data_IF_311769162558
#
_entry.id   IF_311769162558
#
_cell.length_a   1.000
_cell.length_b   1.000
_cell.length_c   1.000
_cell.angle_alpha   90.00
_cell.angle_beta   90.00
_cell.angle_gamma   90.00
#
_symmetry.space_group_name_H-M   'P 1'
#
loop_
_entity.id
_entity.type
_entity.pdbx_description
1 polymer ?
#
# COMPACT_ATOMS: atom_id res chain seq x y z
N UNK A 1 4.16 43.84 18.90
CA UNK A 1 3.03 43.85 17.62
C UNK A 1 1.78 42.59 18.29
N UNK A 2 2.76 41.91 18.48
CA UNK A 2 2.02 40.57 19.10
C UNK A 2 1.08 40.23 20.17
N UNK A 3 1.73 41.58 21.21
CA UNK A 3 0.76 41.32 22.70
C UNK A 3 -0.91 41.87 22.46
N UNK A 4 -0.58 42.68 20.98
CA UNK A 4 -2.11 43.57 20.97
C UNK A 4 -3.36 42.54 20.45
N UNK A 5 -2.83 41.32 19.38
CA UNK A 5 -3.61 41.11 18.57
C UNK A 5 -4.14 39.95 19.72
N UNK A 6 -3.46 39.78 20.27
CA UNK A 6 -4.02 37.93 21.72
C UNK A 6 -4.90 38.80 22.52
N UNK A 7 -4.71 39.99 23.02
CA UNK A 7 -5.38 40.72 23.62
C UNK A 7 -7.05 40.59 23.18
N UNK A 8 -6.72 41.32 21.86
CA UNK A 8 -8.48 41.43 20.90
C UNK A 8 -8.85 39.98 20.76
N UNK A 9 -8.39 38.79 20.27
CA UNK A 9 -8.94 37.63 20.51
C UNK A 9 -9.69 37.07 21.40
N UNK A 10 -8.92 37.62 22.60
CA UNK A 10 -9.03 37.04 23.86
C UNK A 10 -11.06 37.55 24.77
N UNK A 11 -10.86 39.12 24.24
CA UNK A 11 -11.87 40.02 24.36
C UNK A 11 -12.97 39.03 23.48
N UNK A 12 -12.76 39.06 22.22
CA UNK A 12 -13.71 38.61 21.42
C UNK A 12 -14.60 37.19 21.48
N UNK A 13 -13.52 36.39 22.12
CA UNK A 13 -14.10 35.10 22.70
C UNK A 13 -14.58 35.16 24.02
N UNK A 14 -14.66 36.12 24.56
CA UNK A 14 -15.44 36.17 26.23
C UNK A 14 -17.05 37.32 25.47
N UNK A 15 -17.41 37.86 24.68
CA UNK A 15 -18.34 38.34 24.21
C UNK A 15 -19.23 37.09 23.69
N UNK A 16 -18.61 36.15 22.52
CA UNK A 16 -19.28 35.45 22.11
C UNK A 16 -19.54 34.29 22.77
N UNK A 17 -19.15 34.34 24.11
CA UNK A 17 -19.49 32.85 24.95
C UNK A 17 -20.78 33.69 25.91
N UNK A 18 -21.12 34.89 26.05
CA UNK A 18 -22.06 35.55 27.05
C UNK A 18 -23.40 35.51 26.27
N UNK A 19 -22.98 36.02 24.55
CA UNK A 19 -24.33 35.99 24.14
C UNK A 19 -25.00 34.75 23.67
N UNK A 20 -24.14 33.89 23.86
CA UNK A 20 -24.74 32.68 23.67
C UNK A 20 -25.52 31.99 25.20
N UNK A 21 -25.02 31.90 25.90
CA UNK A 21 -25.56 31.77 27.27
C UNK A 21 -26.89 32.42 27.75
N UNK A 22 -26.66 33.88 26.90
CA UNK A 22 -28.39 34.49 27.13
C UNK A 22 -29.12 33.75 26.33
N UNK A 23 -28.79 33.49 25.00
CA UNK A 23 -30.31 33.29 24.22
C UNK A 23 -30.17 32.04 24.80
N UNK A 24 -29.54 30.42 24.93
CA UNK A 24 -29.67 29.52 25.49
C UNK A 24 -31.08 29.52 26.48
N UNK A 25 -30.64 30.51 27.58
CA UNK A 25 -31.33 30.84 28.40
C UNK A 25 -32.85 31.35 27.79
N UNK A 26 -32.72 32.58 26.92
CA UNK A 26 -34.35 33.10 26.43
C UNK A 26 -34.69 31.64 25.32
N UNK A 27 -34.29 30.91 25.11
CA UNK A 27 -35.02 29.20 24.29
C UNK A 27 -35.39 28.68 24.89
N UNK A 28 -34.86 28.27 26.29
CA UNK A 28 -35.21 27.59 27.35
C UNK A 28 -36.30 27.90 27.93
N UNK A 29 -36.71 29.61 28.16
CA UNK A 29 -37.67 30.11 29.10
C UNK A 29 -38.84 29.79 27.97
N UNK A 30 -38.45 30.13 27.19
CA UNK A 30 -39.88 30.06 25.51
C UNK A 30 -40.59 28.99 25.52
N UNK A 31 -39.55 28.21 25.62
CA UNK A 31 -39.96 26.46 25.73
C UNK A 31 -40.93 26.24 26.48
N UNK A 32 -40.39 26.52 27.95
CA UNK A 32 -41.10 25.85 28.78
C UNK A 32 -42.62 27.01 28.96
N UNK A 33 -42.63 27.68 28.55
CA UNK A 33 -43.66 28.64 28.54
C UNK A 33 -44.97 28.44 27.43
N UNK A 34 -44.35 27.95 26.26
CA UNK A 34 -45.17 27.38 25.45
C UNK A 34 -45.49 25.79 26.04
N UNK A 35 -45.08 24.99 26.24
CA UNK A 35 -45.32 23.74 26.86
C UNK A 35 -46.69 23.67 27.99
N UNK A 36 -46.13 24.82 28.90
CA UNK A 36 -47.13 24.93 29.60
C UNK A 36 -48.81 25.54 29.43
N UNK A 37 -48.79 26.37 28.63
CA UNK A 37 -49.47 26.18 27.45
C UNK A 37 -50.22 25.59 27.07
N UNK A 38 -49.35 24.64 26.25
CA UNK A 38 -50.21 23.53 25.86
C UNK A 38 -50.48 22.32 26.85
N UNK A 39 -50.26 22.25 27.54
CA UNK A 39 -50.58 21.41 28.35
C UNK A 39 -52.18 21.71 29.54
N UNK A 40 -52.43 22.90 29.58
CA UNK A 40 -53.28 23.76 30.08
C UNK A 40 -54.50 23.74 28.81
N UNK A 41 -54.71 23.42 27.47
CA UNK A 41 -55.53 23.93 26.93
C UNK A 41 -55.87 22.09 25.99
N UNK A 42 -54.99 21.30 26.67
CA UNK A 42 -55.52 20.01 26.09
C UNK A 42 -56.64 19.26 26.85
N UNK A 43 -56.89 19.48 27.92
CA UNK A 43 -57.89 19.33 28.87
C UNK A 43 -59.31 19.61 28.81
N UNK A 44 -60.06 18.91 27.54
CA UNK A 44 -61.88 18.45 27.42
C UNK A 44 -62.57 19.22 26.26
N UNK A 45 -61.80 19.91 25.52
CA UNK A 45 -62.54 19.81 24.15
C UNK A 45 -61.83 19.94 22.81
N UNK A 46 -61.87 19.47 22.18
CA UNK A 46 -61.26 19.38 20.60
C UNK A 46 -62.47 20.08 19.69
N UNK A 47 -62.23 21.44 18.80
CA UNK A 47 -62.75 21.63 18.49
C UNK A 47 -63.68 20.97 17.65
N UNK A 48 -63.39 19.77 16.92
CA UNK A 48 -64.52 19.26 16.57
C UNK A 48 -65.74 18.62 17.57
N UNK A 49 -65.60 18.24 18.55
CA UNK A 49 -66.67 18.24 19.45
C UNK A 49 -67.45 19.24 19.95
N UNK A 50 -67.24 20.50 19.52
CA UNK A 50 -67.96 21.69 19.90
C UNK A 50 -68.90 21.66 18.35
N UNK A 51 -67.90 21.46 17.51
CA UNK A 51 -68.60 21.97 16.46
C UNK A 51 -69.93 20.83 15.88
N UNK A 52 -69.75 19.44 16.37
CA UNK A 52 -70.33 18.36 16.59
C UNK A 52 -72.04 18.54 17.61
N UNK A 53 -71.37 19.10 18.33
CA UNK A 53 -72.80 19.79 19.63
C UNK A 53 -73.27 21.05 18.99
N UNK A 54 -72.69 22.18 18.45
CA UNK A 54 -73.19 22.84 17.52
C UNK A 54 -74.31 22.62 16.54
N UNK A 55 -73.57 21.68 15.99
CA UNK A 55 -74.72 20.80 14.64
C UNK A 55 -76.10 20.48 15.06
N UNK A 56 -76.09 20.11 16.34
CA UNK A 56 -77.07 19.48 17.24
C UNK A 56 -78.41 20.50 17.49
N UNK A 57 -77.87 21.81 17.68
CA UNK A 57 -78.55 23.05 18.48
C UNK A 57 -79.16 23.90 17.08
N UNK A 58 -78.26 24.00 16.47
CA UNK A 58 -78.99 24.67 15.43
C UNK A 58 -80.47 24.17 14.62
N UNK A 59 -80.81 22.79 14.79
CA UNK A 59 -81.81 22.54 14.31
C UNK A 59 -82.89 23.29 15.48
N UNK A 60 -82.57 23.89 16.78
CA UNK A 60 -83.59 24.64 17.73
C UNK A 60 -83.37 26.36 17.37
N UNK A 61 -81.60 26.39 16.92
CA UNK A 61 -81.50 28.27 17.23
C UNK A 61 -80.85 28.23 16.26
N UNK A 62 -81.74 28.70 15.33
CA UNK A 62 -80.75 29.52 13.66
C UNK A 62 -79.92 30.82 13.80
N UNK A 63 -79.82 31.25 14.62
CA UNK A 63 -78.87 32.22 14.92
C UNK A 63 -77.42 31.83 15.24
N UNK A 64 -77.47 30.59 15.33
CA UNK A 64 -76.19 30.14 15.76
C UNK A 64 -75.85 29.41 14.51
N UNK A 65 -76.04 29.31 13.11
CA UNK A 65 -75.93 28.66 12.00
C UNK A 65 -74.67 29.48 11.06
N UNK A 66 -74.33 30.99 11.63
CA UNK A 66 -73.41 31.76 10.86
C UNK A 66 -71.90 31.47 11.88
N UNK A 67 -72.05 31.92 13.32
CA UNK A 67 -71.39 30.91 14.31
C UNK A 67 -70.87 29.70 13.77
N UNK A 68 -71.49 28.58 13.66
CA UNK A 68 -71.29 27.57 13.07
C UNK A 68 -70.00 27.25 12.13
N UNK A 69 -70.41 28.51 10.71
CA UNK A 69 -69.96 28.24 9.76
C UNK A 69 -68.34 29.05 9.84
N UNK A 70 -68.38 30.12 10.57
CA UNK A 70 -67.00 30.78 10.88
C UNK A 70 -65.80 29.45 11.96
N UNK A 71 -66.79 28.79 12.53
CA UNK A 71 -65.92 27.65 13.46
C UNK A 71 -65.84 26.83 12.54
N UNK A 72 -65.85 26.11 11.54
CA UNK A 72 -65.52 25.12 10.80
C UNK A 72 -64.40 25.85 9.83
N UNK A 73 -64.39 27.05 9.15
CA UNK A 73 -63.51 27.62 8.91
C UNK A 73 -62.17 28.32 9.48
N UNK A 74 -62.57 27.94 11.04
CA UNK A 74 -61.55 27.86 11.80
C UNK A 74 -60.57 26.71 12.34
N UNK A 75 -61.57 26.16 12.44
CA UNK A 75 -60.84 24.49 12.47
C UNK A 75 -60.49 23.86 11.32
N UNK A 76 -60.54 24.65 10.22
CA UNK A 76 -59.67 24.23 8.81
C UNK A 76 -58.37 25.06 9.11
N UNK A 77 -58.68 26.04 9.03
CA UNK A 77 -57.21 27.25 9.45
C UNK A 77 -56.28 26.19 10.36
N UNK A 78 -56.71 26.26 11.30
CA UNK A 78 -55.90 25.28 12.74
C UNK A 78 -55.48 24.00 11.98
N UNK A 79 -55.91 23.14 11.17
CA UNK A 79 -55.84 22.17 10.90
C UNK A 79 -54.31 22.28 9.76
N UNK A 80 -54.17 23.40 8.92
CA UNK A 80 -53.86 23.76 7.78
C UNK A 80 -52.23 24.31 8.64
N UNK A 81 -52.78 25.32 9.64
CA UNK A 81 -51.54 25.71 10.38
C UNK A 81 -50.46 24.53 11.12
N UNK A 82 -50.99 23.22 11.49
CA UNK A 82 -50.77 22.40 12.49
C UNK A 82 -49.55 21.93 11.55
N UNK A 83 -50.32 21.60 9.97
CA UNK A 83 -49.79 20.83 9.03
C UNK A 83 -48.54 21.44 8.33
N UNK A 84 -48.46 22.62 8.78
CA UNK A 84 -47.39 23.86 8.10
C UNK A 84 -46.51 23.30 9.15
N UNK A 85 -46.81 23.43 10.59
CA UNK A 85 -45.32 23.51 11.72
C UNK A 85 -45.34 22.68 11.68
N UNK A 86 -45.41 20.93 11.42
CA UNK A 86 -44.85 19.78 11.08
C UNK A 86 -44.31 19.86 9.94
N UNK A 87 -44.08 20.32 9.10
CA UNK A 87 -43.37 20.86 8.11
C UNK A 87 -42.04 21.95 8.08
N UNK A 88 -42.46 22.68 8.89
CA UNK A 88 -41.36 23.85 9.04
C UNK A 88 -40.30 23.15 10.16
N UNK A 89 -40.86 21.98 11.07
CA UNK A 89 -40.08 21.46 12.06
C UNK A 89 -39.41 20.15 11.49
N UNK A 90 -40.16 19.77 10.49
CA UNK A 90 -38.87 18.98 9.85
C UNK A 90 -37.99 19.50 8.57
N UNK A 91 -38.14 20.56 8.31
CA UNK A 91 -37.49 21.45 7.65
C UNK A 91 -36.39 21.74 7.82
N UNK A 92 -36.57 22.19 9.06
CA UNK A 92 -35.27 22.77 10.53
C UNK A 92 -34.82 21.46 10.96
N UNK A 93 -34.88 20.54 11.26
CA UNK A 93 -34.28 19.12 11.52
C UNK A 93 -33.40 18.58 10.36
N UNK A 94 -34.06 19.00 9.44
CA UNK A 94 -33.09 18.20 8.11
C UNK A 94 -32.06 19.49 7.92
N UNK A 95 -32.19 20.89 7.96
CA UNK A 95 -31.33 21.61 8.26
C UNK A 95 -30.37 21.68 9.11
N UNK A 96 -30.49 21.14 10.47
CA UNK A 96 -29.61 21.07 11.24
C UNK A 96 -28.60 19.78 11.01
N UNK A 97 -29.32 18.30 10.34
CA UNK A 97 -28.83 17.15 10.04
C UNK A 97 -27.61 17.68 8.91
N UNK A 98 -28.01 18.44 7.85
CA UNK A 98 -27.26 18.97 6.44
C UNK A 98 -25.97 19.74 6.91
N UNK A 99 -25.98 20.78 8.28
CA UNK A 99 -24.74 21.57 8.36
C UNK A 99 -23.94 20.95 9.44
N UNK A 100 -24.66 19.82 10.17
CA UNK A 100 -23.80 18.73 10.91
C UNK A 100 -22.98 17.97 9.66
N UNK A 101 -23.07 17.03 8.99
CA UNK A 101 -22.95 16.77 8.15
C UNK A 101 -21.65 17.39 7.02
N UNK A 102 -22.12 19.21 6.72
CA UNK A 102 -21.17 19.91 5.81
C UNK A 102 -19.84 19.90 6.77
N UNK A 103 -19.79 20.15 8.19
CA UNK A 103 -19.27 20.35 9.26
C UNK A 103 -18.14 19.52 9.52
N UNK A 104 -18.41 18.06 9.47
CA UNK A 104 -17.82 16.98 8.98
C UNK A 104 -17.06 17.00 7.90
N UNK A 105 -17.80 16.74 6.66
CA UNK A 105 -17.06 16.78 5.56
C UNK A 105 -16.11 18.08 5.64
N UNK A 106 -16.19 19.36 5.73
CA UNK A 106 -14.77 20.03 5.87
C UNK A 106 -13.42 19.78 6.76
N UNK A 107 -14.25 19.12 7.76
CA UNK A 107 -13.09 18.56 8.75
C UNK A 107 -11.96 17.38 7.93
N UNK A 108 -12.78 16.61 6.98
CA UNK A 108 -12.47 15.13 6.64
C UNK A 108 -11.22 15.93 5.43
N UNK A 109 -12.09 16.94 4.80
CA UNK A 109 -11.32 17.56 3.85
C UNK A 109 -9.92 18.09 4.38
N UNK A 110 -9.65 18.95 5.33
CA UNK A 110 -8.71 19.55 6.21
C UNK A 110 -7.79 18.54 6.26
N UNK A 111 -7.90 17.67 6.72
CA UNK A 111 -7.44 16.07 7.03
C UNK A 111 -6.55 15.61 6.05
N UNK A 112 -7.49 15.32 4.81
CA UNK A 112 -6.96 14.83 3.62
C UNK A 112 -6.12 15.56 3.04
N UNK A 113 -6.17 17.29 2.92
CA UNK A 113 -5.42 18.26 2.59
C UNK A 113 -3.86 17.95 3.16
N UNK A 114 -3.82 18.07 4.43
CA UNK A 114 -2.62 17.94 5.07
C UNK A 114 -1.97 16.48 4.84
N UNK A 115 -2.54 15.23 5.06
CA UNK A 115 -2.15 13.93 4.26
C UNK A 115 -1.35 14.15 2.77
N UNK A 116 -2.25 14.71 1.93
CA UNK A 116 -1.66 14.78 0.88
C UNK A 116 -0.45 15.60 0.83
N UNK A 117 -0.42 16.54 1.39
CA UNK A 117 0.84 18.00 1.40
C UNK A 117 2.18 17.29 1.98
N UNK A 118 2.25 16.27 2.84
CA UNK A 118 3.00 15.22 3.87
C UNK A 118 3.43 14.48 2.64
N UNK A 119 2.43 13.15 2.12
CA UNK A 119 3.16 12.42 0.60
C UNK A 119 3.73 12.87 -0.09
N UNK A 120 2.92 14.43 -0.60
CA UNK A 120 3.99 15.63 -1.90
C UNK A 120 5.33 15.53 -1.24
N UNK A 121 5.57 15.83 0.06
CA UNK A 121 7.07 16.28 0.41
C UNK A 121 7.82 14.93 0.36
N UNK A 122 7.25 13.78 1.19
CA UNK A 122 7.96 12.53 1.20
C UNK A 122 8.44 12.23 -0.06
N UNK A 123 7.58 12.17 -1.63
CA UNK A 123 7.80 11.82 -2.61
C UNK A 123 8.69 12.67 -3.16
N UNK A 124 8.90 14.17 -3.18
CA UNK A 124 9.63 14.81 -3.78
C UNK A 124 11.03 14.44 -2.91
N UNK A 125 11.23 13.86 -1.60
CA UNK A 125 12.57 13.67 -0.64
C UNK A 125 12.75 11.96 -1.69
N UNK A 126 12.13 11.48 -1.85
CA UNK A 126 12.21 9.92 -2.62
C UNK A 126 13.08 10.15 -4.18
N UNK A 127 12.33 11.04 -5.02
CA UNK A 127 13.00 11.77 -6.07
C UNK A 127 13.99 12.39 -6.19
N UNK A 128 14.35 13.54 -5.13
CA UNK A 128 16.17 13.56 -4.87
C UNK A 128 16.90 12.17 -4.65
N UNK A 129 16.48 11.56 -3.33
CA UNK A 129 17.22 10.61 -3.76
C UNK A 129 17.47 9.59 -4.53
N UNK A 130 16.67 9.29 -5.84
CA UNK A 130 16.50 8.40 -6.36
C UNK A 130 17.60 9.14 -7.95
N UNK A 131 17.25 10.46 -8.02
CA UNK A 131 18.52 11.07 -9.05
C UNK A 131 19.74 11.00 -7.93
N UNK A 132 20.17 10.91 -6.83
CA UNK A 132 21.43 10.94 -6.47
C UNK A 132 22.02 9.27 -6.64
N UNK A 133 21.16 8.43 -6.36
CA UNK A 133 21.15 7.41 -6.95
C UNK A 133 21.57 6.81 -8.06
N UNK A 134 20.97 7.77 -8.98
CA UNK A 134 21.12 7.22 -10.85
C UNK A 134 22.51 7.73 -11.08
N UNK A 135 23.27 8.81 -10.27
CA UNK A 135 24.10 9.24 -10.79
C UNK A 135 25.29 8.48 -10.36
N UNK A 136 24.96 7.99 -9.10
CA UNK A 136 26.52 7.45 -8.53
C UNK A 136 26.54 6.35 -9.56
N UNK A 137 25.13 5.49 -9.61
CA UNK A 137 25.55 4.29 -10.54
C UNK A 137 25.96 4.71 -11.91
N UNK A 138 25.76 5.66 -12.31
CA UNK A 138 26.40 6.32 -13.38
C UNK A 138 27.83 6.68 -13.89
N UNK A 139 28.66 7.10 -12.56
CA UNK A 139 29.55 6.84 -12.13
C UNK A 139 30.47 5.84 -11.97
N UNK A 140 29.78 4.74 -11.33
CA UNK A 140 30.09 3.74 -11.30
C UNK A 140 30.23 2.84 -12.90
N UNK A 141 29.49 2.94 -13.60
CA UNK A 141 29.56 1.96 -14.62
C UNK A 141 30.43 2.64 -15.35
N UNK A 142 30.80 3.97 -15.48
CA UNK A 142 31.84 4.50 -16.18
C UNK A 142 33.42 3.91 -15.75
N UNK A 143 33.39 3.92 -14.25
CA UNK A 143 34.62 3.34 -13.67
C UNK A 143 35.16 2.10 -14.02
N UNK A 144 33.60 0.74 -13.78
CA UNK A 144 33.83 -0.39 -14.50
C UNK A 144 34.45 -0.44 -16.03
N UNK A 145 33.61 0.01 -16.68
CA UNK A 145 34.08 0.14 -18.16
C UNK A 145 35.22 0.58 -18.56
N UNK A 146 35.23 1.39 -17.85
CA UNK A 146 37.85 1.79 -17.81
C UNK A 146 38.10 1.08 -17.81
N UNK A 147 38.04 0.59 -16.55
CA UNK A 147 38.89 -0.69 -15.71
C UNK A 147 39.16 -1.75 -16.68
N UNK A 148 37.77 -2.10 -17.38
CA UNK A 148 37.53 -3.17 -17.86
C UNK A 148 38.22 -3.41 -19.52
N UNK A 149 38.11 -2.27 -19.97
CA UNK A 149 38.32 -2.19 -21.22
C UNK A 149 40.32 -2.11 -21.20
N UNK A 150 40.89 -1.60 -20.38
CA UNK A 150 42.13 -1.53 -20.53
C UNK A 150 42.79 -2.60 -19.75
N UNK A 151 42.38 -3.38 -18.66
CA UNK A 151 42.81 -4.76 -18.51
C UNK A 151 42.73 -5.73 -19.22
N UNK A 152 41.65 -5.76 -20.43
CA UNK A 152 41.24 -7.01 -21.24
C UNK A 152 42.17 -6.48 -22.54
N UNK A 153 41.65 -5.31 -23.24
CA UNK A 153 41.84 -5.27 -24.27
C UNK A 153 43.07 -5.36 -24.94
N UNK A 154 43.95 -4.14 -23.79
CA UNK A 154 45.83 -4.34 -23.78
C UNK A 154 46.41 -5.18 -23.74
N UNK A 155 45.86 -6.14 -23.17
CA UNK A 155 47.01 -7.14 -22.97
C UNK A 155 47.21 -8.02 -24.41
N UNK A 156 47.45 -7.46 -24.94
CA UNK A 156 48.06 -7.82 -26.72
C UNK A 156 49.74 -8.87 -26.19
N UNK A 157 50.07 -8.10 -24.86
CA UNK A 157 50.89 -8.68 -24.65
C UNK A 157 51.31 -10.63 -24.37
N UNK A 158 49.35 -10.80 -23.97
CA UNK A 158 49.91 -12.09 -23.87
C UNK A 158 50.08 -13.04 -24.90
N UNK A 159 50.26 -12.18 -26.59
CA UNK A 159 50.85 -12.75 -27.57
C UNK A 159 51.96 -12.30 -28.35
N UNK A 160 52.45 -11.56 -27.59
CA UNK A 160 53.74 -11.56 -27.44
C UNK A 160 54.77 -12.39 -27.62
N UNK A 161 56.12 -12.30 -28.55
CA UNK A 161 57.02 -13.90 -28.56
C UNK A 161 57.22 -14.11 -27.18
N UNK A 162 57.72 -12.91 -26.60
CA UNK A 162 58.62 -13.44 -25.19
C UNK A 162 57.79 -14.26 -24.07
N UNK A 163 56.21 -13.40 -23.88
CA UNK A 163 55.43 -14.06 -23.15
C UNK A 163 55.35 -15.20 -23.93
N UNK A 164 55.01 -15.38 -24.83
CA UNK A 164 54.31 -16.86 -25.54
C UNK A 164 55.91 -18.30 -24.89
N UNK A 165 57.26 -17.74 -25.24
CA UNK A 165 58.32 -18.42 -24.65
C UNK A 165 58.15 -18.04 -23.21
N UNK A 166 57.82 -17.61 -22.28
CA UNK A 166 57.38 -17.84 -21.19
C UNK A 166 56.44 -18.49 -20.17
N UNK A 167 55.80 -18.86 -21.11
CA UNK A 167 54.21 -18.87 -20.96
C UNK A 167 54.53 -20.73 -20.37
N UNK A 168 53.55 -20.90 -19.18
CA UNK A 168 53.84 -22.62 -18.76
C UNK A 168 52.13 -22.44 -18.49
N UNK A 169 51.62 -23.43 -18.84
CA UNK A 169 50.51 -23.69 -18.43
C UNK A 169 49.77 -23.62 -16.97
N UNK A 170 51.15 -24.10 -16.10
CA UNK A 170 50.66 -24.02 -15.20
C UNK A 170 50.70 -22.96 -14.01
N UNK A 171 51.49 -21.99 -14.83
CA UNK A 171 51.40 -20.52 -14.27
C UNK A 171 50.33 -19.66 -14.78
N UNK A 172 49.76 -20.58 -16.09
CA UNK A 172 48.49 -19.53 -16.48
C UNK A 172 47.31 -19.81 -15.64
N UNK A 173 47.55 -21.15 -14.87
CA UNK A 173 46.17 -21.91 -14.28
C UNK A 173 46.42 -21.74 -12.99
N UNK A 174 47.03 -21.07 -12.29
CA UNK A 174 47.62 -20.13 -10.85
C UNK A 174 46.88 -18.81 -10.51
N UNK A 175 47.26 -18.24 -11.99
CA UNK A 175 46.37 -16.56 -11.98
C UNK A 175 44.92 -16.60 -12.09
N UNK A 176 44.33 -18.21 -12.20
CA UNK A 176 42.79 -18.19 -12.79
C UNK A 176 42.05 -18.73 -11.36
N UNK A 177 40.77 -18.48 -11.12
CA UNK A 177 39.98 -19.01 -9.82
C UNK A 177 40.28 -20.58 -9.37
N UNK A 178 40.92 -20.73 -8.50
CA UNK A 178 41.32 -21.93 -7.83
C UNK A 178 39.87 -23.34 -7.64
N UNK A 179 39.21 -22.90 -7.67
CA UNK A 179 37.93 -23.66 -7.40
C UNK A 179 37.45 -24.04 -9.27
N UNK A 180 37.32 -23.04 -9.63
CA UNK A 180 37.01 -23.72 -11.35
C UNK A 180 38.24 -24.62 -11.82
N UNK A 181 39.82 -24.40 -11.24
CA UNK A 181 40.96 -25.08 -11.87
C UNK A 181 40.43 -26.16 -11.50
N UNK A 182 40.72 -26.25 -9.90
CA UNK A 182 40.73 -27.90 -9.30
C UNK A 182 39.06 -28.78 -9.92
N UNK A 183 38.24 -28.24 -9.80
CA UNK A 183 37.07 -28.78 -10.87
C UNK A 183 37.89 -29.40 -12.31
N UNK A 184 37.73 -28.86 -13.03
CA UNK A 184 38.58 -29.07 -14.15
C UNK A 184 39.28 -30.14 -14.32
N UNK A 185 40.60 -29.82 -13.37
CA UNK A 185 41.83 -30.89 -13.27
C UNK A 185 40.73 -32.37 -12.85
N UNK A 186 40.20 -32.23 -12.06
CA UNK A 186 39.07 -33.79 -11.44
C UNK A 186 38.61 -34.11 -12.31
N UNK A 187 37.92 -33.89 -13.19
CA UNK A 187 37.17 -34.25 -14.56
C UNK A 187 38.43 -34.85 -15.89
N UNK A 188 39.23 -33.89 -15.35
CA UNK A 188 40.21 -34.70 -16.98
C UNK A 188 41.21 -35.60 -16.26
N UNK A 189 41.54 -35.60 -15.37
CA UNK A 189 42.43 -36.54 -14.27
C UNK A 189 41.35 -38.29 -14.67
N UNK A 190 42.52 -39.56 -15.00
CA UNK A 190 41.46 -40.39 -14.98
C UNK A 190 42.09 -40.93 -13.26
N UNK A 191 41.55 -42.14 -12.83
CA UNK A 191 41.47 -42.30 -11.43
C UNK A 191 42.99 -43.06 -11.15
N UNK A 192 43.46 -42.94 -11.64
CA UNK A 192 45.09 -43.78 -11.57
C UNK A 192 46.37 -42.25 -11.80
N UNK A 193 46.19 -41.25 -11.92
CA UNK A 193 47.38 -40.54 -12.31
C UNK A 193 47.34 -39.35 -11.29
N UNK A 194 47.73 -39.24 -10.55
CA UNK A 194 47.90 -37.97 -9.43
C UNK A 194 48.82 -36.62 -10.22
N UNK A 195 48.49 -36.43 -11.15
CA UNK A 195 49.61 -35.23 -11.68
C UNK A 195 49.59 -34.58 -12.98
N UNK A 196 48.77 -33.79 -13.62
CA UNK A 196 48.22 -32.39 -14.56
C UNK A 196 50.03 -32.67 -15.63
N UNK A 197 50.68 -33.81 -16.41
CA UNK A 197 51.92 -33.53 -16.70
C UNK A 197 51.43 -33.30 -18.19
N UNK A 198 52.34 -32.28 -19.19
CA UNK A 198 51.94 -32.14 -20.48
C UNK A 198 50.14 -31.74 -21.36
N UNK A 199 50.23 -32.85 -21.88
CA UNK A 199 49.10 -32.47 -22.60
C UNK A 199 47.54 -32.23 -22.23
N UNK A 200 47.57 -33.01 -20.87
CA UNK A 200 46.08 -32.31 -20.03
C UNK A 200 46.64 -31.21 -19.45
N UNK A 201 47.75 -30.82 -18.80
CA UNK A 201 47.21 -29.81 -18.24
C UNK A 201 47.28 -28.59 -19.20
N UNK A 202 47.97 -28.71 -20.64
CA UNK A 202 47.83 -27.87 -21.71
C UNK A 202 45.76 -27.85 -21.95
N UNK A 203 45.07 -29.37 -22.10
CA UNK A 203 43.73 -29.12 -22.11
C UNK A 203 43.01 -29.01 -21.12
N UNK A 204 43.65 -28.60 -19.70
CA UNK A 204 43.05 -28.35 -18.65
C UNK A 204 43.02 -26.66 -18.85
N UNK A 205 44.19 -25.83 -18.83
CA UNK A 205 44.19 -24.36 -19.56
C UNK A 205 43.43 -23.94 -20.76
N UNK A 206 43.51 -24.59 -22.06
CA UNK A 206 42.57 -24.32 -22.59
C UNK A 206 40.85 -24.63 -22.76
N UNK A 207 40.54 -25.57 -21.65
CA UNK A 207 39.29 -25.44 -21.18
C UNK A 207 38.24 -24.74 -20.27
N UNK A 208 39.64 -24.13 -19.44
CA UNK A 208 38.83 -22.71 -18.88
C UNK A 208 39.34 -21.44 -19.44
N UNK A 209 40.07 -21.08 -20.55
CA UNK A 209 40.16 -20.29 -21.62
C UNK A 209 38.97 -20.41 -22.22
N UNK A 210 38.15 -21.25 -22.30
CA UNK A 210 37.35 -21.19 -23.45
C UNK A 210 35.98 -21.49 -22.11
N UNK A 211 35.82 -21.65 -21.21
CA UNK A 211 35.00 -21.20 -20.06
C UNK A 211 34.93 -19.86 -19.75
N UNK A 212 36.09 -19.02 -19.79
CA UNK A 212 36.26 -17.61 -19.41
C UNK A 212 36.44 -16.97 -20.68
N UNK A 213 36.77 -17.39 -22.23
CA UNK A 213 36.09 -16.81 -23.46
C UNK A 213 34.93 -16.17 -23.58
N UNK A 214 34.11 -17.61 -23.16
CA UNK A 214 32.43 -17.49 -23.56
C UNK A 214 32.19 -16.29 -22.91
N UNK A 215 32.70 -15.77 -21.94
CA UNK A 215 31.74 -14.92 -20.90
C UNK A 215 31.35 -13.69 -21.31
N UNK A 216 31.89 -13.06 -22.59
CA UNK A 216 31.55 -12.16 -23.02
C UNK A 216 30.35 -11.93 -23.91
N UNK A 217 28.82 -11.67 -23.04
CA UNK A 217 27.89 -11.23 -23.70
C UNK A 217 26.40 -12.34 -23.29
N UNK A 218 26.49 -13.48 -23.54
CA UNK A 218 25.00 -14.54 -23.39
C UNK A 218 24.99 -15.70 -22.57
N UNK A 219 26.05 -15.87 -21.58
CA UNK A 219 26.56 -17.02 -21.35
C UNK A 219 26.43 -17.57 -20.01
N UNK A 220 25.57 -17.01 -18.85
CA UNK A 220 24.68 -17.92 -17.45
C UNK A 220 24.05 -19.06 -18.43
N UNK A 221 23.34 -18.85 -19.50
CA UNK A 221 23.18 -20.50 -20.06
C UNK A 221 23.87 -20.91 -20.55
N UNK A 222 24.98 -21.71 -21.18
CA UNK A 222 25.65 -22.81 -21.73
C UNK A 222 26.15 -23.36 -20.10
N UNK A 223 26.62 -22.33 -19.14
CA UNK A 223 27.40 -22.88 -18.14
C UNK A 223 26.58 -24.04 -17.27
N UNK A 224 25.34 -23.37 -16.99
CA UNK A 224 24.37 -24.02 -16.60
C UNK A 224 23.58 -25.12 -17.38
N UNK A 225 23.63 -25.00 -18.88
CA UNK A 225 23.23 -26.36 -19.74
C UNK A 225 24.72 -27.31 -18.96
N UNK A 226 25.90 -26.83 -19.09
CA UNK A 226 26.95 -27.86 -19.02
C UNK A 226 26.73 -28.80 -17.20
N UNK A 227 26.53 -27.62 -16.85
CA UNK A 227 26.22 -28.19 -15.43
C UNK A 227 24.43 -29.56 -15.49
N UNK A 228 24.52 -28.82 -15.87
CA UNK A 228 22.86 -29.94 -16.28
C UNK A 228 23.48 -31.02 -16.65
N UNK A 229 23.54 -30.96 -17.87
CA UNK A 229 24.11 -31.70 -18.44
C UNK A 229 24.93 -32.81 -17.82
N UNK A 230 26.05 -32.41 -17.29
CA UNK A 230 26.49 -33.05 -15.63
C UNK A 230 26.39 -33.88 -15.23
N UNK A 231 25.20 -33.02 -14.43
CA UNK A 231 23.80 -33.60 -13.30
C UNK A 231 23.32 -34.99 -14.60
N UNK A 232 22.87 -34.81 -15.27
CA UNK A 232 22.02 -35.90 -15.96
C UNK A 232 22.82 -36.85 -16.59
N UNK A 233 24.34 -36.78 -16.88
CA UNK A 233 25.22 -37.91 -17.10
C UNK A 233 25.44 -38.78 -15.34
N UNK A 234 25.71 -38.13 -14.48
CA UNK A 234 25.67 -38.78 -13.19
C UNK A 234 24.51 -39.70 -12.69
N UNK A 235 22.97 -39.08 -13.19
CA UNK A 235 21.90 -39.51 -12.92
C UNK A 235 21.30 -40.67 -13.49
N UNK A 236 22.62 -40.78 -14.55
CA UNK A 236 22.12 -41.92 -15.35
C UNK A 236 23.85 -43.54 -15.73
N UNK A 237 24.62 -42.89 -14.88
CA UNK A 237 25.56 -43.76 -14.89
C UNK A 237 24.99 -45.33 -14.03
N UNK A 238 25.01 -45.95 -14.33
CA UNK A 238 24.47 -47.66 -13.84
C UNK A 238 25.26 -47.99 -12.56
N UNK A 239 26.58 -47.14 -12.47
CA UNK A 239 27.09 -47.34 -10.68
C UNK A 239 26.11 -46.79 -10.05
N UNK A 240 24.96 -46.02 -9.83
CA UNK A 240 24.64 -45.36 -8.48
C UNK A 240 23.72 -45.70 -8.39
N UNK A 241 22.63 -47.06 -9.62
CA UNK A 241 21.64 -47.77 -9.28
C UNK A 241 21.95 -48.81 -8.21
N UNK A 242 22.94 -49.09 -8.16
CA UNK A 242 23.76 -50.13 -6.81
C UNK A 242 23.38 -49.83 -5.78
N UNK A 243 23.90 -48.63 -5.41
CA UNK A 243 24.00 -47.74 -4.14
C UNK A 243 22.58 -47.13 -3.85
N UNK A 244 21.74 -47.08 -4.70
CA UNK A 244 20.42 -47.05 -3.89
C UNK A 244 19.36 -47.72 -4.15
N UNK A 245 20.35 -49.01 -4.75
CA UNK A 245 19.39 -50.21 -4.05
C UNK A 245 19.83 -51.06 -3.00
N UNK A 246 21.40 -51.02 -2.58
CA UNK A 246 21.70 -51.33 -0.98
C UNK A 246 21.50 -50.00 0.01
N UNK A 247 20.94 -49.14 -0.07
CA UNK A 247 20.44 -48.26 0.90
C UNK A 247 19.10 -48.59 1.12
N UNK A 248 18.16 -49.25 0.05
CA UNK A 248 16.99 -49.49 0.21
C UNK A 248 16.45 -50.76 0.65
N UNK A 249 17.76 -51.94 -0.08
CA UNK A 249 17.27 -53.41 0.25
C UNK A 249 18.09 -54.04 1.62
N UNK A 250 18.04 -53.22 2.58
CA UNK A 250 19.43 -53.64 3.68
C UNK A 250 18.01 -54.15 4.73
N UNK A 251 17.47 -54.64 4.31
CA UNK A 251 16.06 -55.57 5.08
C UNK A 251 16.35 -56.89 4.59
N UNK A 252 17.01 -58.12 5.02
CA UNK A 252 17.26 -59.51 5.22
C UNK A 252 18.65 -59.74 4.07
N UNK A 253 19.51 -60.38 4.78
CA UNK A 253 20.32 -61.58 4.00
C UNK A 253 19.65 -62.58 4.18
N UNK A 254 19.90 -62.76 2.50
CA UNK A 254 19.40 -64.37 2.67
C UNK A 254 20.53 -65.01 2.01
N UNK A 255 21.66 -65.66 1.66
CA UNK A 255 22.82 -66.83 1.44
C UNK A 255 22.42 -66.55 -0.14
N UNK A 256 23.70 -66.34 -0.78
CA UNK A 256 24.43 -66.33 -2.19
C UNK A 256 24.83 -68.10 -1.65
N UNK A 257 24.09 -68.80 -2.39
CA UNK A 257 24.41 -70.47 -3.20
C UNK A 257 25.78 -70.44 -3.57
N UNK A 258 26.54 -71.34 -3.66
CA UNK A 258 28.04 -71.62 -4.37
C UNK A 258 28.15 -71.29 -6.07
#
# INVERSE_FOLDING_TARGET
MDIIEENINNQLMEEDEEENIDNQLIEDEEENIDNQLIEKYDKETTGSKVIQKLDLLIQYYSELENILESLHEYNACEKHYNQFKEKLEKLTNQLKECEQQRLFDINLIKELETNNNNLKTENNQLMVKINQLINENNQLKEIINFNFNDQQIHNQERFSLENLLLYTPLDWLSKRNPVIVEFIKTISCNKNETQLIGEKLFKCAIAIDAIYGTRNLKYVSAINLAALAIKYTFARSKSIIDIDNHIISSGSYSKFIK
#
